data_IF_065039256602
#
_entry.id   IF_065039256602
#
_cell.length_a   1.000
_cell.length_b   1.000
_cell.length_c   1.000
_cell.angle_alpha   90.00
_cell.angle_beta   90.00
_cell.angle_gamma   90.00
#
_symmetry.space_group_name_H-M   'P 1'
#
loop_
_entity.id
_entity.type
_entity.pdbx_description
1 polymer ?
#
# COMPACT_ATOMS: atom_id res chain seq x y z
N UNK A 1 -22.25 -42.92 -25.85
CA UNK A 1 -21.92 -42.03 -26.56
C UNK A 1 -21.45 -40.80 -25.79
N UNK A 2 -19.78 -40.67 -25.59
CA UNK A 2 -19.56 -39.43 -24.35
C UNK A 2 -18.46 -38.49 -25.46
N UNK A 3 -18.99 -37.77 -25.49
CA UNK A 3 -18.28 -36.69 -26.01
C UNK A 3 -18.39 -35.24 -25.31
N UNK A 4 -18.05 -34.55 -24.14
CA UNK A 4 -18.43 -33.52 -23.90
C UNK A 4 -17.46 -33.14 -22.49
N UNK A 5 -16.08 -33.88 -23.07
CA UNK A 5 -14.62 -34.06 -21.89
C UNK A 5 -13.56 -33.27 -22.55
N UNK A 6 -13.63 -32.97 -23.56
CA UNK A 6 -12.10 -32.45 -24.98
C UNK A 6 -12.16 -31.05 -25.07
N UNK A 7 -13.28 -30.08 -24.62
CA UNK A 7 -13.09 -28.13 -24.42
C UNK A 7 -12.66 -27.82 -23.53
N UNK A 8 -12.93 -28.23 -22.32
CA UNK A 8 -12.40 -27.77 -21.17
C UNK A 8 -10.97 -27.96 -20.49
N UNK A 9 -10.21 -29.09 -21.22
CA UNK A 9 -9.12 -29.23 -21.13
C UNK A 9 -7.90 -28.08 -21.97
N UNK A 10 -8.61 -27.56 -22.85
CA UNK A 10 -7.89 -26.78 -24.08
C UNK A 10 -7.77 -25.17 -23.29
N UNK A 11 -8.66 -24.51 -22.64
CA UNK A 11 -8.51 -23.49 -22.17
C UNK A 11 -7.55 -22.99 -21.08
N UNK A 12 -7.97 -24.00 -20.08
CA UNK A 12 -7.38 -23.97 -19.00
C UNK A 12 -5.63 -24.07 -19.35
N UNK A 13 -5.07 -25.09 -20.63
CA UNK A 13 -4.05 -25.17 -21.09
C UNK A 13 -3.32 -23.83 -21.64
N UNK A 14 -4.43 -23.46 -22.42
CA UNK A 14 -4.69 -22.00 -23.18
C UNK A 14 -4.03 -20.31 -22.01
N UNK A 15 -4.70 -21.28 -20.86
CA UNK A 15 -4.14 -19.76 -19.88
C UNK A 15 -2.82 -20.32 -19.45
N UNK A 16 -2.78 -21.74 -18.61
CA UNK A 16 -1.15 -21.84 -18.85
C UNK A 16 -0.22 -21.48 -19.34
N UNK A 17 -0.14 -21.62 -20.69
CA UNK A 17 0.87 -21.23 -21.48
C UNK A 17 0.93 -19.74 -21.88
N UNK A 18 -0.46 -18.97 -21.68
CA UNK A 18 -0.45 -17.55 -21.17
C UNK A 18 0.66 -17.06 -19.97
N UNK A 19 0.11 -17.61 -19.04
CA UNK A 19 0.63 -17.40 -17.67
C UNK A 19 2.55 -17.79 -17.62
N UNK A 20 2.60 -19.12 -18.61
CA UNK A 20 4.63 -19.01 -18.81
C UNK A 20 4.89 -18.27 -19.73
N UNK A 21 4.56 -17.53 -20.29
CA UNK A 21 4.61 -16.30 -21.08
C UNK A 21 4.78 -15.14 -20.70
N UNK A 22 4.38 -14.87 -19.19
CA UNK A 22 4.48 -13.69 -18.41
C UNK A 22 5.63 -13.74 -17.84
N UNK A 23 6.62 -13.35 -18.69
CA UNK A 23 7.70 -13.16 -18.36
C UNK A 23 7.67 -11.30 -17.10
N UNK A 24 7.62 -12.03 -16.32
CA UNK A 24 7.32 -10.44 -15.10
C UNK A 24 8.28 -9.66 -16.00
N UNK A 25 7.39 -8.46 -16.71
CA UNK A 25 8.13 -7.14 -16.74
C UNK A 25 8.73 -6.97 -15.62
N UNK A 26 9.89 -6.57 -15.43
CA UNK A 26 10.62 -6.75 -13.91
C UNK A 26 10.38 -4.82 -13.30
N UNK A 27 9.47 -4.21 -13.62
CA UNK A 27 8.33 -3.29 -13.17
C UNK A 27 7.31 -3.76 -12.52
N UNK A 28 7.73 -4.02 -11.68
CA UNK A 28 6.67 -4.77 -10.61
C UNK A 28 5.19 -3.95 -10.14
N UNK A 29 5.41 -2.40 -10.37
CA UNK A 29 4.07 -1.64 -10.75
C UNK A 29 3.25 -1.62 -11.68
N UNK A 30 3.51 -2.34 -13.17
CA UNK A 30 2.40 -2.76 -13.55
C UNK A 30 1.78 -3.89 -13.72
N UNK A 31 2.61 -5.15 -12.90
CA UNK A 31 1.52 -5.78 -12.52
C UNK A 31 0.56 -6.00 -11.60
N UNK A 32 0.93 -4.69 -10.21
CA UNK A 32 0.15 -4.40 -9.13
C UNK A 32 -1.54 -3.44 -9.75
N UNK A 33 -0.55 -2.58 -10.60
CA UNK A 33 -2.25 -2.09 -11.18
C UNK A 33 -3.12 -2.79 -12.12
N UNK A 34 -2.80 -4.15 -12.98
CA UNK A 34 -3.30 -4.77 -13.15
C UNK A 34 -4.11 -6.13 -12.03
N UNK A 35 -3.28 -6.17 -11.58
CA UNK A 35 -4.14 -6.92 -10.07
C UNK A 35 -5.14 -6.13 -9.58
N UNK A 36 -5.42 -4.84 -9.51
CA UNK A 36 -5.87 -3.88 -8.88
C UNK A 36 -7.39 -3.74 -10.08
N UNK A 37 -7.27 -3.46 -11.26
CA UNK A 37 -7.87 -3.42 -12.31
C UNK A 37 -8.68 -4.78 -12.09
N UNK A 38 -7.81 -5.89 -12.55
CA UNK A 38 -8.68 -7.42 -12.24
C UNK A 38 -9.28 -7.92 -10.81
N UNK A 39 -9.29 -7.59 -9.76
CA UNK A 39 -9.89 -7.34 -8.79
C UNK A 39 -10.94 -6.89 -9.01
N UNK A 40 -11.15 -5.11 -9.30
CA UNK A 40 -12.38 -4.04 -9.63
C UNK A 40 -13.25 -5.03 -10.94
N UNK A 41 -12.77 -5.45 -11.48
CA UNK A 41 -13.82 -5.85 -12.83
C UNK A 41 -14.25 -6.90 -12.13
N UNK A 42 -13.79 -8.63 -11.72
CA UNK A 42 -14.73 -9.36 -11.16
C UNK A 42 -15.56 -8.64 -10.10
N UNK A 43 -14.96 -7.79 -9.22
CA UNK A 43 -16.33 -6.90 -8.29
C UNK A 43 -17.62 -6.63 -8.87
N UNK A 44 -17.47 -5.74 -9.49
CA UNK A 44 -18.39 -5.47 -10.71
C UNK A 44 -19.30 -6.66 -11.29
N UNK A 45 -18.42 -7.60 -12.32
CA UNK A 45 -19.17 -8.86 -12.35
C UNK A 45 -20.17 -9.26 -11.49
N UNK A 46 -19.42 -9.40 -10.69
CA UNK A 46 -20.54 -10.21 -9.26
C UNK A 46 -21.26 -9.24 -8.63
N UNK A 47 -21.50 -8.63 -8.85
CA UNK A 47 -22.11 -7.59 -8.47
C UNK A 47 -23.61 -7.47 -9.22
N UNK A 48 -24.71 -6.87 -8.35
CA UNK A 48 -26.39 -6.68 -9.16
C UNK A 48 -26.56 -5.65 -10.14
N UNK A 49 -27.02 -5.32 -10.90
CA UNK A 49 -27.36 -4.00 -11.19
C UNK A 49 -27.79 -3.28 -10.32
N UNK A 50 -28.38 -2.78 -9.47
CA UNK A 50 -28.77 -2.00 -8.23
C UNK A 50 -27.49 -1.66 -7.95
N UNK A 51 -26.69 -2.40 -7.45
CA UNK A 51 -25.19 -2.04 -6.82
C UNK A 51 -24.69 -1.32 -8.05
N UNK A 52 -24.63 -1.72 -9.39
CA UNK A 52 -23.85 -1.57 -10.38
C UNK A 52 -24.37 0.57 -10.70
N UNK A 53 -25.12 0.28 -10.56
CA UNK A 53 -26.23 2.07 -10.89
C UNK A 53 -25.60 2.76 -9.68
N UNK A 54 -25.42 2.02 -8.00
CA UNK A 54 -24.77 2.72 -7.02
C UNK A 54 -23.49 3.73 -7.36
N UNK A 55 -22.68 2.43 -7.63
CA UNK A 55 -21.04 2.39 -7.87
C UNK A 55 -20.83 3.46 -9.08
N UNK A 56 -21.93 3.37 -10.25
CA UNK A 56 -21.81 4.38 -10.90
C UNK A 56 -21.99 6.13 -10.71
N UNK A 57 -23.37 6.29 -9.43
CA UNK A 57 -23.09 7.34 -8.94
C UNK A 57 -21.99 7.96 -7.86
N UNK A 58 -21.52 7.14 -7.35
CA UNK A 58 -20.03 7.36 -6.57
C UNK A 58 -19.16 7.79 -7.14
N UNK A 59 -18.77 6.79 -8.27
CA UNK A 59 -17.65 7.03 -8.65
C UNK A 59 -17.32 8.22 -9.82
N UNK A 60 -18.67 8.90 -10.37
CA UNK A 60 -18.68 9.47 -11.34
C UNK A 60 -19.71 10.83 -11.10
N UNK A 61 -20.06 10.56 -10.05
CA UNK A 61 -21.28 11.84 -9.40
C UNK A 61 -21.95 12.04 -9.93
N UNK A 62 -22.29 11.45 -11.02
CA UNK A 62 -23.98 11.53 -11.51
C UNK A 62 -24.76 10.00 -11.90
N UNK A 63 -26.13 10.43 -11.48
CA UNK A 63 -27.09 9.36 -11.50
C UNK A 63 -26.72 8.24 -12.97
N UNK A 64 -26.94 6.92 -13.07
CA UNK A 64 -26.83 6.24 -14.19
C UNK A 64 -28.09 6.46 -14.75
N UNK A 65 -27.87 6.70 -16.37
CA UNK A 65 -28.80 6.58 -17.22
C UNK A 65 -29.24 4.79 -17.05
N UNK A 66 -30.80 5.19 -17.52
CA UNK A 66 -31.36 4.19 -17.21
C UNK A 66 -31.39 2.97 -18.49
N UNK A 67 -31.07 3.52 -19.90
CA UNK A 67 -30.90 2.82 -21.11
C UNK A 67 -29.29 2.36 -20.76
N UNK A 68 -28.29 2.46 -20.24
CA UNK A 68 -27.38 1.27 -20.09
C UNK A 68 -27.73 0.16 -19.23
N UNK A 69 -27.31 -0.47 -20.34
CA UNK A 69 -26.78 -2.41 -19.89
C UNK A 69 -25.72 -2.17 -18.67
N UNK A 70 -25.95 -3.60 -18.39
CA UNK A 70 -24.95 -3.92 -16.96
C UNK A 70 -23.35 -3.91 -17.71
N UNK A 71 -23.15 -4.31 -18.54
CA UNK A 71 -21.94 -3.99 -19.68
C UNK A 71 -21.39 -2.75 -19.84
N UNK A 72 -22.30 -2.11 -20.33
CA UNK A 72 -21.83 -0.64 -20.80
C UNK A 72 -21.80 0.12 -19.37
N UNK A 73 -22.22 -0.08 -18.14
CA UNK A 73 -21.87 0.69 -17.27
C UNK A 73 -20.19 0.09 -16.22
N UNK A 74 -20.34 -1.16 -16.45
CA UNK A 74 -19.04 -1.83 -16.05
C UNK A 74 -18.11 -1.19 -16.33
N UNK A 75 -17.76 -1.21 -17.99
CA UNK A 75 -17.20 -0.45 -19.03
C UNK A 75 -16.29 0.89 -18.47
N UNK A 76 -17.91 1.99 -18.20
CA UNK A 76 -17.90 3.37 -18.04
C UNK A 76 -16.59 3.18 -16.46
N UNK A 77 -17.15 2.29 -15.48
CA UNK A 77 -16.86 2.41 -14.03
C UNK A 77 -15.14 1.84 -14.14
N UNK A 78 -14.71 0.53 -15.30
CA UNK A 78 -13.53 0.16 -15.42
C UNK A 78 -12.73 1.36 -15.85
N UNK A 79 -13.18 2.25 -17.09
CA UNK A 79 -12.36 3.40 -17.93
C UNK A 79 -12.40 3.90 -16.55
N UNK A 80 -12.91 4.39 -16.28
CA UNK A 80 -12.56 5.55 -13.96
C UNK A 80 -11.48 5.06 -13.68
N UNK A 81 -11.57 3.88 -13.61
CA UNK A 81 -10.59 3.41 -12.42
C UNK A 81 -9.17 3.33 -13.54
N UNK A 82 -9.20 2.90 -15.02
CA UNK A 82 -7.97 3.44 -15.59
C UNK A 82 -7.60 4.70 -15.59
N UNK A 83 -8.13 5.56 -15.73
CA UNK A 83 -7.88 6.89 -15.86
C UNK A 83 -7.71 7.57 -14.74
N UNK A 84 -8.17 6.91 -13.59
CA UNK A 84 -7.57 7.32 -12.50
C UNK A 84 -6.17 6.69 -12.03
N UNK A 85 -5.46 5.16 -12.39
CA UNK A 85 -4.55 5.20 -12.45
C UNK A 85 -3.76 5.94 -13.08
N UNK A 86 -3.98 6.47 -14.45
CA UNK A 86 -3.22 7.36 -15.29
C UNK A 86 -2.84 8.51 -15.07
N UNK A 87 -3.84 9.03 -13.99
CA UNK A 87 -3.49 10.76 -13.48
C UNK A 87 -2.62 10.23 -12.99
N UNK A 88 -1.18 11.16 -13.22
CA UNK A 88 0.06 11.04 -12.36
C UNK A 88 -0.59 11.38 -11.19
N UNK A 89 0.29 10.05 -10.25
CA UNK A 89 0.27 10.73 -8.53
C UNK A 89 0.82 11.88 -8.16
N UNK A 90 -0.46 12.70 -7.99
CA UNK A 90 -0.24 13.80 -7.07
C UNK A 90 0.00 13.11 -5.67
N UNK A 91 1.49 13.77 -5.54
CA UNK A 91 2.06 13.05 -3.99
C UNK A 91 0.98 13.82 -2.75
N UNK A 92 0.01 13.53 -2.81
CA UNK A 92 -1.28 14.96 -3.01
C UNK A 92 -2.69 13.74 -3.41
N UNK A 93 -3.06 12.52 -3.41
CA UNK A 93 -3.48 11.64 -3.41
C UNK A 93 -4.51 11.12 -4.15
N UNK A 94 -5.44 10.48 -4.57
CA UNK A 94 -6.15 9.77 -3.17
C UNK A 94 -6.42 8.47 -3.16
N UNK A 95 -6.28 7.41 -2.09
CA UNK A 95 -7.54 7.76 -0.86
C UNK A 95 -7.02 8.69 -0.21
N UNK A 96 -7.98 9.85 -0.10
CA UNK A 96 -7.85 10.94 0.20
C UNK A 96 -6.41 11.25 1.51
N UNK A 97 -5.93 12.56 1.42
CA UNK A 97 -4.56 13.16 1.96
C UNK A 97 -4.70 12.37 3.40
N UNK A 98 -5.79 12.40 4.24
CA UNK A 98 -5.95 12.02 5.17
C UNK A 98 -5.69 10.68 5.91
N UNK A 99 -4.99 9.91 4.66
CA UNK A 99 -5.59 8.92 4.60
C UNK A 99 -4.17 7.86 4.56
N UNK A 100 -3.04 8.27 3.24
CA UNK A 100 -1.52 7.21 3.55
C UNK A 100 -0.73 7.33 4.63
N UNK A 101 -0.40 5.90 5.09
CA UNK A 101 0.75 6.12 6.11
C UNK A 101 1.27 6.46 5.90
N UNK A 102 2.06 6.74 5.23
CA UNK A 102 3.45 7.47 4.85
C UNK A 102 3.29 9.01 4.91
N UNK A 103 2.42 9.64 4.58
CA UNK A 103 2.03 10.93 4.10
C UNK A 103 1.70 11.17 5.18
N UNK A 104 0.69 10.61 6.19
CA UNK A 104 0.31 11.17 7.81
C UNK A 104 1.36 10.81 8.23
N UNK A 105 2.80 9.78 8.45
CA UNK A 105 3.41 10.06 8.79
C UNK A 105 4.85 10.96 8.89
N UNK A 106 4.63 11.26 7.67
CA UNK A 106 5.59 12.74 7.24
C UNK A 106 5.17 14.12 8.07
N UNK A 107 3.43 14.41 7.72
CA UNK A 107 2.92 15.23 8.43
C UNK A 107 2.83 15.62 9.97
N UNK A 108 2.70 14.26 10.30
CA UNK A 108 3.04 14.05 11.77
C UNK A 108 4.31 14.85 12.47
N UNK A 109 5.28 14.30 11.68
CA UNK A 109 6.83 14.28 11.88
C UNK A 109 6.76 15.91 11.60
N UNK A 110 6.47 16.61 10.36
CA UNK A 110 6.72 18.00 10.11
C UNK A 110 5.58 18.95 11.27
N UNK A 111 4.24 18.57 11.46
CA UNK A 111 3.63 19.08 12.27
C UNK A 111 4.11 18.79 13.94
N UNK A 112 4.83 20.18 14.17
CA UNK A 112 5.20 20.12 15.59
C UNK A 112 4.48 20.44 16.64
N UNK A 113 3.18 19.86 16.64
CA UNK A 113 1.99 20.55 17.64
C UNK A 113 2.11 19.58 18.76
N UNK A 114 2.63 20.37 19.96
CA UNK A 114 2.22 20.19 21.38
C UNK A 114 1.02 19.31 21.92
N UNK A 115 1.80 18.72 22.32
CA UNK A 115 1.71 17.52 23.60
C UNK A 115 0.16 16.42 23.04
N UNK A 116 -0.53 16.43 22.08
CA UNK A 116 -1.12 15.30 21.34
C UNK A 116 -0.27 14.37 21.01
N UNK A 117 -0.94 12.99 21.53
CA UNK A 117 -0.07 11.18 21.14
C UNK A 117 0.29 11.28 19.73
N UNK A 118 1.00 11.84 19.63
CA UNK A 118 1.94 11.97 17.58
C UNK A 118 2.66 10.56 17.82
N UNK A 119 1.90 9.38 17.84
CA UNK A 119 2.27 7.96 17.44
C UNK A 119 2.45 8.09 15.81
N UNK A 120 3.57 7.05 15.16
CA UNK A 120 3.39 6.52 13.70
C UNK A 120 2.45 5.42 13.35
N UNK A 121 2.13 5.14 12.55
CA UNK A 121 1.11 4.34 12.46
C UNK A 121 2.07 2.89 12.65
N UNK A 122 1.50 2.06 13.01
CA UNK A 122 2.27 0.71 13.34
C UNK A 122 2.50 0.18 11.86
N UNK A 123 3.77 -0.82 11.56
CA UNK A 123 4.24 -1.51 10.73
C UNK A 123 5.07 -0.33 9.63
N UNK A 124 4.74 0.81 10.24
CA UNK A 124 5.96 1.82 10.18
C UNK A 124 7.47 1.30 9.89
N UNK A 125 8.11 1.55 9.19
CA UNK A 125 9.99 1.61 9.13
C UNK A 125 10.24 2.94 8.94
N UNK A 126 11.25 3.37 9.35
CA UNK A 126 12.02 4.77 9.33
C UNK A 126 13.15 4.52 9.32
N UNK A 127 14.01 5.15 8.03
CA UNK A 127 15.46 4.51 7.82
C UNK A 127 15.75 6.51 7.86
N UNK A 128 16.80 6.37 8.75
CA UNK A 128 17.28 7.79 8.97
C UNK A 128 18.96 7.71 8.52
N UNK A 129 19.24 8.59 7.76
CA UNK A 129 20.56 8.87 7.13
C UNK A 129 21.52 10.30 8.13
N UNK A 130 22.03 9.73 9.31
CA UNK A 130 22.85 10.59 9.86
C UNK A 130 24.23 10.06 10.42
N UNK A 131 25.18 11.85 10.13
CA UNK A 131 26.85 11.28 10.10
C UNK A 131 27.43 9.76 9.33
N UNK A 132 26.37 9.91 8.47
CA UNK A 132 27.16 8.68 7.09
C UNK A 132 26.82 7.06 7.37
N UNK A 133 26.08 7.17 8.87
CA UNK A 133 25.45 5.86 9.15
C UNK A 133 23.65 5.90 9.03
N UNK A 134 23.17 5.11 8.17
CA UNK A 134 21.92 4.71 8.48
C UNK A 134 21.01 4.21 9.14
N UNK A 135 20.16 4.90 10.03
CA UNK A 135 19.09 4.34 11.07
C UNK A 135 17.51 3.76 11.01
N UNK A 136 18.13 2.25 11.34
CA UNK A 136 16.51 1.79 10.77
C UNK A 136 15.35 1.46 12.03
N UNK A 137 14.41 2.23 12.52
CA UNK A 137 13.58 2.37 13.33
C UNK A 137 12.15 1.54 12.67
N UNK A 138 11.72 0.54 13.73
CA UNK A 138 10.21 -0.27 13.41
C UNK A 138 9.35 0.32 14.63
N UNK A 139 8.59 0.92 13.87
CA UNK A 139 7.21 1.50 14.52
C UNK A 139 6.08 0.33 14.71
N UNK A 140 6.69 0.27 16.23
CA UNK A 140 4.98 -0.84 16.79
C UNK A 140 4.13 -0.47 17.90
N UNK A 141 2.92 -0.80 17.28
CA UNK A 141 2.01 -0.24 18.26
C UNK A 141 1.76 0.45 19.72
N UNK A 142 2.98 0.15 20.58
CA UNK A 142 3.38 0.32 21.77
C UNK A 142 4.46 1.07 22.31
N UNK A 143 5.54 0.59 21.17
CA UNK A 143 6.58 1.32 21.45
C UNK A 143 7.31 1.67 19.87
N UNK A 144 8.45 1.88 20.13
CA UNK A 144 9.42 2.07 19.12
C UNK A 144 10.52 0.79 19.00
N UNK A 145 11.00 -0.20 17.83
CA UNK A 145 12.31 -0.79 18.20
C UNK A 145 13.24 -0.05 17.23
N UNK A 146 14.58 0.12 18.05
CA UNK A 146 15.81 0.14 17.05
C UNK A 146 16.71 -0.98 17.24
N UNK A 147 17.41 -1.66 16.39
CA UNK A 147 18.55 -2.25 17.20
C UNK A 147 17.83 -3.65 18.47
N UNK A 148 16.87 -3.49 18.43
CA UNK A 148 16.24 -5.05 19.19
C UNK A 148 15.75 -4.69 20.31
N UNK A 149 15.90 -2.89 21.12
CA UNK A 149 15.69 -2.21 22.21
C UNK A 149 14.11 -1.66 21.52
N UNK A 150 13.48 -1.70 22.85
CA UNK A 150 12.41 -0.77 22.87
C UNK A 150 12.01 0.37 23.86
N UNK A 151 11.47 1.32 22.80
CA UNK A 151 11.90 2.62 23.15
C UNK A 151 10.31 2.91 23.28
N UNK A 152 9.98 4.20 24.64
CA UNK A 152 8.70 4.70 24.39
C UNK A 152 8.35 6.05 23.28
N UNK A 153 9.21 6.42 22.96
CA UNK A 153 9.47 7.56 22.10
C UNK A 153 10.58 7.80 20.78
N UNK A 154 9.82 8.44 19.99
CA UNK A 154 11.35 8.45 18.87
C UNK A 154 12.21 9.80 19.25
N UNK A 155 11.74 10.60 20.48
CA UNK A 155 12.90 11.35 21.39
C UNK A 155 13.85 10.56 21.74
N UNK A 156 13.50 9.47 22.24
CA UNK A 156 14.53 8.23 23.17
C UNK A 156 15.15 7.73 22.22
N UNK A 157 14.66 7.38 20.88
CA UNK A 157 15.77 6.95 20.04
C UNK A 157 16.43 7.91 19.19
N UNK A 158 15.73 9.05 19.23
CA UNK A 158 16.89 9.97 18.73
C UNK A 158 17.71 10.71 20.00
N UNK A 159 17.64 10.84 20.56
CA UNK A 159 18.34 10.80 21.38
C UNK A 159 19.57 9.96 21.57
N UNK A 160 19.24 8.52 21.93
CA UNK A 160 20.22 7.34 21.51
C UNK A 160 21.35 7.54 20.61
N UNK A 161 20.61 7.85 19.23
CA UNK A 161 21.18 7.64 18.12
C UNK A 161 22.41 8.84 18.13
N UNK A 162 22.06 10.20 18.67
CA UNK A 162 22.70 11.22 18.71
C UNK A 162 23.85 11.26 19.75
N UNK A 163 23.58 10.78 21.10
CA UNK A 163 24.06 11.19 22.59
C UNK A 163 23.47 12.13 23.20
N UNK A 164 22.65 12.94 22.68
CA UNK A 164 22.17 14.35 23.32
C UNK A 164 20.43 14.12 23.19
N UNK A 165 19.84 14.83 24.33
CA UNK A 165 19.00 15.10 23.89
C UNK A 165 18.29 15.68 23.02
N UNK A 166 17.58 15.02 21.86
CA UNK A 166 17.22 15.38 20.34
C UNK A 166 15.99 15.35 20.62
N UNK A 167 15.24 16.30 19.63
CA UNK A 167 13.49 16.49 19.75
C UNK A 167 13.48 14.88 18.48
N UNK A 168 12.85 14.33 18.98
CA UNK A 168 12.33 12.89 17.84
C UNK A 168 11.81 13.15 16.65
N UNK A 169 10.81 14.31 16.43
CA UNK A 169 10.10 14.47 15.37
C UNK A 169 11.32 14.97 14.21
N UNK A 170 11.64 15.87 15.08
CA UNK A 170 12.51 17.07 13.84
C UNK A 170 13.80 16.03 13.52
N UNK A 171 14.31 15.56 14.18
CA UNK A 171 15.25 14.10 13.97
C UNK A 171 15.09 13.54 12.56
N UNK A 172 13.80 13.12 13.22
CA UNK A 172 13.53 11.82 11.85
C UNK A 172 12.41 12.84 10.63
N UNK A 173 12.32 13.72 10.83
CA UNK A 173 11.46 14.21 9.59
C UNK A 173 12.94 15.12 8.65
N UNK A 174 14.47 14.69 8.53
CA UNK A 174 15.38 15.41 7.63
C UNK A 174 15.86 13.74 7.18
N UNK A 175 16.49 13.72 5.91
CA UNK A 175 16.57 12.86 5.33
C UNK A 175 16.28 11.65 6.00
N UNK A 176 15.43 11.49 5.74
CA UNK A 176 14.63 9.91 6.22
C UNK A 176 13.59 9.50 5.02
N UNK A 177 13.60 8.09 5.02
CA UNK A 177 12.80 7.50 4.08
C UNK A 177 11.91 6.41 4.83
N UNK A 178 10.55 6.37 4.77
CA UNK A 178 9.69 5.53 5.26
C UNK A 178 8.94 4.68 4.32
N UNK A 179 8.99 3.35 4.64
CA UNK A 179 7.47 2.84 4.29
C UNK A 179 7.16 1.43 5.26
N UNK A 180 5.88 1.05 5.11
CA UNK A 180 5.28 -0.17 5.31
C UNK A 180 5.50 -1.56 5.25
N UNK A 181 6.20 -2.10 6.59
CA UNK A 181 6.43 -3.42 6.37
C UNK A 181 5.45 -3.79 5.99
N UNK A 182 5.08 -4.97 4.97
CA UNK A 182 4.10 -5.31 4.80
C UNK A 182 4.68 -6.79 5.84
N UNK A 183 3.31 -6.92 6.64
CA UNK A 183 3.82 -7.94 7.90
C UNK A 183 3.86 -9.46 7.41
N UNK A 184 3.78 -9.93 6.47
CA UNK A 184 3.83 -11.13 5.77
C UNK A 184 5.13 -11.43 5.82
N UNK A 185 6.15 -10.87 6.29
CA UNK A 185 7.73 -10.92 6.67
C UNK A 185 8.34 -10.04 7.21
N UNK A 186 7.93 -10.00 8.64
CA UNK A 186 8.83 -8.91 9.58
C UNK A 186 10.50 -10.34 9.14
N UNK A 187 11.10 -9.96 8.81
CA UNK A 187 12.30 -10.78 8.93
C UNK A 187 12.77 -11.16 10.52
N UNK A 188 12.89 -12.63 11.04
CA UNK A 188 13.31 -13.14 11.83
C UNK A 188 13.98 -12.66 12.30
N UNK A 189 14.59 -11.64 13.24
CA UNK A 189 16.00 -11.34 13.71
C UNK A 189 17.24 -12.10 13.32
N UNK A 190 18.31 -11.27 12.64
CA UNK A 190 19.43 -11.97 12.02
C UNK A 190 20.41 -11.90 12.80
N UNK A 191 20.19 -11.41 14.40
CA UNK A 191 21.56 -11.90 15.04
C UNK A 191 21.13 -12.64 16.45
N UNK A 192 19.74 -12.96 16.25
CA UNK A 192 19.80 -14.42 17.31
C UNK A 192 19.56 -15.43 17.11
N UNK A 193 20.86 -15.97 15.82
CA UNK A 193 21.25 -17.61 15.62
C UNK A 193 23.20 -17.60 15.69
N UNK A 194 23.35 -16.57 16.47
CA UNK A 194 24.87 -16.49 16.88
C UNK A 194 25.49 -17.38 18.28
N UNK A 195 23.96 -17.81 19.32
CA UNK A 195 24.68 -19.04 20.34
C UNK A 195 23.47 -20.54 20.46
N UNK A 196 24.00 -21.01 19.68
CA UNK A 196 23.69 -22.29 20.19
C UNK A 196 25.14 -23.25 19.49
#
# INVERSE_FOLDING_TARGET
>A
MVIIMSEVKTDLQRWVNITKCFEPSGDDAREEDDIYLIKRYARLRMSSLKELRQDYKLQLGKDCPMDLSFDEITIKLMENFQAELKKPINPDIHLPRHMHPIDFNEDLLRCKSKGKLTRLIPGTVIEREYQGNVYVVYCEKSFYDYGGTKYNSLSDVASMITGRRCPGPSFFSRKTRMYMLNRAKAPENPFENASN
#
